data_IF_221923284097
#
_entry.id   IF_221923284097
#
_cell.length_a   1.000
_cell.length_b   1.000
_cell.length_c   1.000
_cell.angle_alpha   90.00
_cell.angle_beta   90.00
_cell.angle_gamma   90.00
#
_symmetry.space_group_name_H-M   'P 1'
#
loop_
_entity.id
_entity.type
_entity.pdbx_description
1 polymer ?
#
# COMPACT_ATOMS: atom_id res chain seq x y z
N UNK A 1 -6.26 6.65 -14.68
CA UNK A 1 -6.49 4.68 -15.02
C UNK A 1 -8.02 5.00 -15.40
N UNK A 2 -8.08 4.59 -16.91
CA UNK A 2 -9.79 4.11 -17.11
C UNK A 2 -9.96 2.64 -16.81
N UNK A 3 -11.11 2.96 -15.78
CA UNK A 3 -11.51 1.43 -15.51
C UNK A 3 -12.37 1.04 -16.64
N UNK A 4 -12.29 -0.36 -17.34
CA UNK A 4 -12.77 -0.91 -18.39
C UNK A 4 -14.34 -1.09 -17.90
N UNK A 5 -15.27 -0.69 -19.05
CA UNK A 5 -16.90 -0.56 -19.10
C UNK A 5 -17.91 -1.83 -18.07
N UNK A 6 -17.89 -1.57 -16.96
CA UNK A 6 -18.52 -2.62 -16.19
C UNK A 6 -17.59 -3.24 -15.03
N UNK A 7 -16.34 -2.69 -14.65
CA UNK A 7 -15.25 -2.78 -13.86
C UNK A 7 -15.88 -1.91 -12.53
N UNK A 8 -15.51 -2.22 -11.52
CA UNK A 8 -15.88 -1.51 -10.46
C UNK A 8 -14.89 -1.92 -9.31
N UNK A 9 -15.02 -0.65 -8.98
CA UNK A 9 -13.40 -0.02 -8.24
C UNK A 9 -13.98 -0.44 -6.67
N UNK A 10 -13.63 -1.35 -6.06
CA UNK A 10 -13.75 -1.82 -4.66
C UNK A 10 -12.99 -1.02 -3.70
N UNK A 11 -11.87 -0.88 -3.76
CA UNK A 11 -10.85 -0.37 -3.02
C UNK A 11 -9.82 0.20 -3.91
N UNK A 12 -9.50 1.99 -3.40
CA UNK A 12 -8.09 3.24 -3.95
C UNK A 12 -7.61 3.31 -2.86
N UNK A 13 -6.29 3.19 -2.56
CA UNK A 13 -5.24 4.10 -1.49
C UNK A 13 -4.21 4.21 -2.51
N UNK A 14 -3.55 4.54 -1.58
CA UNK A 14 -1.67 4.96 -1.99
C UNK A 14 -1.17 4.49 -0.98
N UNK A 15 0.70 4.36 -0.87
CA UNK A 15 1.07 4.06 0.53
C UNK A 15 0.78 5.55 1.17
N UNK A 16 0.71 4.86 2.74
CA UNK A 16 1.20 5.70 3.81
C UNK A 16 2.35 6.00 3.68
N UNK A 17 2.98 7.14 3.63
CA UNK A 17 4.14 7.96 3.68
C UNK A 17 4.63 7.43 5.10
N UNK A 18 6.16 7.43 5.13
CA UNK A 18 6.79 7.09 6.02
C UNK A 18 7.83 8.54 6.81
N UNK A 19 7.12 9.77 7.11
CA UNK A 19 8.20 10.81 7.44
C UNK A 19 8.80 10.85 7.93
N UNK A 20 9.82 9.28 8.65
CA UNK A 20 11.23 9.22 9.28
C UNK A 20 12.13 9.77 8.60
N UNK A 21 12.20 9.66 7.34
CA UNK A 21 13.53 10.19 6.64
C UNK A 21 13.77 11.97 6.27
N UNK A 22 12.38 12.21 6.17
CA UNK A 22 12.72 14.27 6.51
C UNK A 22 12.51 14.61 8.21
N UNK A 23 11.88 13.73 8.91
CA UNK A 23 12.37 13.67 10.35
C UNK A 23 13.54 13.19 10.70
N UNK A 24 14.28 12.52 10.21
CA UNK A 24 15.66 11.78 11.09
C UNK A 24 17.08 13.09 10.00
N UNK A 25 16.18 13.64 8.97
CA UNK A 25 16.96 14.56 8.42
C UNK A 25 17.18 15.88 8.88
N UNK A 26 15.75 16.31 9.29
CA UNK A 26 15.64 17.37 10.76
C UNK A 26 16.39 17.41 11.98
N UNK A 27 16.57 16.12 12.76
CA UNK A 27 17.38 15.78 13.55
C UNK A 27 18.42 15.93 13.27
N UNK A 28 19.32 15.39 11.89
CA UNK A 28 20.78 15.39 11.48
C UNK A 28 21.57 16.52 11.61
N UNK A 29 20.55 17.98 11.31
CA UNK A 29 20.79 19.50 11.24
C UNK A 29 20.72 19.59 12.48
N UNK A 30 20.15 19.19 13.90
CA UNK A 30 20.76 20.14 15.01
C UNK A 30 21.73 19.37 15.44
N UNK A 31 22.37 17.83 14.81
CA UNK A 31 23.60 17.29 15.40
C UNK A 31 24.62 18.72 14.82
N UNK A 32 24.82 18.89 13.13
CA UNK A 32 25.44 19.62 12.76
C UNK A 32 25.86 20.93 13.70
N UNK A 33 24.22 21.58 13.65
CA UNK A 33 24.76 23.19 14.47
C UNK A 33 25.10 23.27 15.96
N UNK A 34 25.82 21.93 16.29
CA UNK A 34 26.20 22.18 17.44
C UNK A 34 27.51 22.09 18.07
N UNK A 35 28.18 21.78 16.57
CA UNK A 35 29.29 21.60 16.43
C UNK A 35 30.30 22.87 15.94
N UNK A 36 30.45 23.74 17.46
CA UNK A 36 31.18 24.73 17.10
C UNK A 36 32.00 24.77 18.01
N UNK A 37 33.63 25.35 17.72
CA UNK A 37 34.68 25.74 17.96
C UNK A 37 35.96 24.85 17.96
N UNK A 38 36.37 24.08 17.39
CA UNK A 38 37.48 23.32 17.26
C UNK A 38 38.01 23.17 15.88
N UNK A 39 39.62 23.31 15.59
CA UNK A 39 40.31 23.71 14.52
C UNK A 39 39.86 21.99 13.51
N UNK A 40 39.88 20.90 14.26
CA UNK A 40 39.53 19.80 14.06
C UNK A 40 37.97 19.47 13.57
N UNK A 41 37.28 20.79 13.59
CA UNK A 41 35.29 20.35 13.44
C UNK A 41 35.28 21.43 12.01
N UNK A 42 35.97 21.93 11.31
CA UNK A 42 35.82 22.62 9.95
C UNK A 42 35.80 21.68 8.68
N UNK A 43 36.74 20.74 8.92
CA UNK A 43 36.20 19.60 8.07
C UNK A 43 35.52 18.67 8.23
N UNK A 44 35.17 18.34 9.74
CA UNK A 44 33.75 17.52 10.19
C UNK A 44 32.49 18.21 9.87
N UNK A 45 32.81 19.57 10.14
CA UNK A 45 31.27 20.41 9.52
C UNK A 45 31.05 20.57 7.88
N UNK A 46 32.24 20.97 7.51
CA UNK A 46 31.53 20.66 5.86
C UNK A 46 31.42 19.06 5.59
N UNK A 47 32.04 18.24 6.06
CA UNK A 47 32.01 16.82 5.55
C UNK A 47 30.29 16.28 6.01
N UNK A 48 30.15 16.52 7.20
CA UNK A 48 28.63 16.70 7.59
C UNK A 48 27.72 17.25 6.95
N UNK A 49 27.94 18.50 6.89
CA UNK A 49 26.59 19.37 5.73
C UNK A 49 26.64 18.69 4.58
N UNK A 50 27.70 18.06 3.77
CA UNK A 50 27.14 17.71 2.39
C UNK A 50 26.44 16.46 2.58
N UNK A 51 26.85 15.55 3.83
CA UNK A 51 25.90 14.10 4.04
C UNK A 51 24.99 14.36 4.22
N UNK A 52 24.48 15.52 4.93
CA UNK A 52 22.95 16.08 5.56
C UNK A 52 22.42 16.04 4.33
N UNK A 53 22.76 17.33 3.20
CA UNK A 53 22.24 17.79 2.08
C UNK A 53 21.72 16.58 1.11
N UNK A 54 22.67 15.34 1.12
CA UNK A 54 22.86 14.27 0.38
C UNK A 54 21.87 13.69 0.57
N UNK A 55 21.08 13.44 2.05
CA UNK A 55 20.62 12.63 2.80
C UNK A 55 19.00 13.37 2.38
N UNK A 56 18.64 14.61 2.69
CA UNK A 56 17.98 15.52 2.53
C UNK A 56 17.10 15.53 1.11
N UNK A 57 17.77 15.01 0.55
CA UNK A 57 17.77 15.33 -1.49
C UNK A 57 17.45 13.68 -1.54
N UNK A 58 17.94 12.82 -0.97
CA UNK A 58 17.58 11.37 -0.87
C UNK A 58 16.23 11.04 -0.30
N UNK A 59 15.85 11.81 1.00
CA UNK A 59 14.66 11.85 1.33
C UNK A 59 13.86 12.33 0.75
N UNK A 60 13.56 13.30 0.24
CA UNK A 60 12.44 14.15 -0.48
C UNK A 60 12.49 13.52 -2.10
N UNK A 61 13.28 12.45 -2.53
CA UNK A 61 12.86 12.12 -4.00
C UNK A 61 12.48 10.58 -3.64
N UNK A 62 12.75 10.14 -2.49
CA UNK A 62 11.92 8.86 -1.74
C UNK A 62 10.45 9.15 -1.46
N UNK A 63 10.13 10.22 -1.42
CA UNK A 63 8.78 11.52 -0.93
C UNK A 63 8.13 11.85 -2.07
N UNK A 64 8.68 12.17 -3.20
CA UNK A 64 8.36 12.23 -4.35
C UNK A 64 7.56 10.91 -4.82
N UNK A 65 8.68 10.31 -5.17
CA UNK A 65 8.44 8.99 -5.96
C UNK A 65 7.22 8.18 -5.19
N UNK A 66 7.26 7.75 -3.72
CA UNK A 66 6.01 6.97 -2.94
C UNK A 66 4.68 7.73 -3.26
N UNK A 67 4.75 9.06 -3.51
CA UNK A 67 3.45 10.07 -3.86
C UNK A 67 2.88 9.64 -5.20
N UNK A 68 3.70 9.42 -6.05
CA UNK A 68 3.15 8.45 -7.32
C UNK A 68 2.49 7.27 -7.20
N UNK A 69 2.76 6.40 -6.64
CA UNK A 69 2.09 4.59 -6.37
C UNK A 69 0.98 5.62 -5.68
N UNK A 70 0.01 4.46 -6.84
CA UNK A 70 -1.41 4.15 -6.51
C UNK A 70 -1.97 2.44 -6.56
N UNK A 71 -2.52 2.31 -6.02
CA UNK A 71 -3.14 1.01 -5.53
C UNK A 71 -4.75 1.09 -5.74
N UNK A 72 -4.97 -0.09 -6.82
CA UNK A 72 -6.57 -0.25 -7.10
C UNK A 72 -6.92 -1.52 -6.79
N UNK A 73 -7.95 -2.10 -6.36
CA UNK A 73 -8.58 -3.27 -6.40
C UNK A 73 -9.63 -3.27 -6.82
N UNK A 74 -10.18 -3.59 -7.78
CA UNK A 74 -11.07 -3.96 -9.04
C UNK A 74 -12.18 -5.40 -8.41
N UNK A 75 -13.28 -5.27 -8.94
CA UNK A 75 -13.45 -6.87 -8.86
C UNK A 75 -13.05 -7.83 -9.55
N UNK A 76 -12.22 -7.50 -10.98
CA UNK A 76 -11.58 -8.36 -11.51
C UNK A 76 -10.14 -8.19 -11.85
N UNK A 77 -9.45 -7.19 -11.32
CA UNK A 77 -8.48 -7.41 -10.95
C UNK A 77 -7.53 -6.37 -9.95
N UNK A 78 -6.85 -6.46 -9.48
CA UNK A 78 -5.54 -6.14 -8.20
C UNK A 78 -4.18 -5.59 -9.27
N UNK A 79 -4.70 -4.17 -9.60
CA UNK A 79 -3.22 -2.81 -10.03
C UNK A 79 -2.47 -2.75 -8.64
N UNK A 80 -1.29 -2.37 -9.20
CA UNK A 80 -0.15 -2.43 -8.03
C UNK A 80 0.23 -1.48 -9.33
N UNK A 81 1.39 -0.68 -9.19
CA UNK A 81 1.83 0.40 -10.01
C UNK A 81 2.56 0.03 -11.12
N UNK A 82 3.33 -0.90 -11.41
CA UNK A 82 3.90 -1.98 -12.49
C UNK A 82 3.61 -3.13 -12.69
N UNK A 83 2.50 -3.57 -12.32
CA UNK A 83 1.93 -5.03 -11.74
C UNK A 83 0.30 -5.10 -12.02
N UNK A 84 -0.15 -6.13 -12.88
CA UNK A 84 -1.47 -6.14 -12.15
C UNK A 84 -1.87 -7.60 -12.16
N UNK A 85 -2.56 -7.71 -11.40
CA UNK A 85 -3.19 -9.40 -11.32
C UNK A 85 -4.21 -9.51 -11.21
N UNK A 86 -5.21 -10.84 -12.07
CA UNK A 86 -6.19 -11.05 -12.08
C UNK A 86 -7.35 -11.38 -11.13
N UNK A 87 -8.29 -10.93 -10.57
CA UNK A 87 -8.79 -11.70 -9.59
C UNK A 87 -8.92 -13.71 -9.30
N UNK A 88 -9.51 -13.90 -10.58
CA UNK A 88 -9.33 -14.85 -10.50
C UNK A 88 -8.09 -16.22 -10.15
N UNK A 89 -6.96 -15.23 -10.66
CA UNK A 89 -5.38 -16.28 -10.43
C UNK A 89 -5.21 -16.13 -9.11
N UNK A 90 -5.87 -15.13 -8.12
CA UNK A 90 -5.53 -15.30 -6.67
C UNK A 90 -5.14 -16.60 -5.97
N UNK A 91 -4.18 -17.00 -5.65
CA UNK A 91 -4.18 -17.57 -4.92
C UNK A 91 -4.23 -17.61 -3.51
N UNK A 92 -3.25 -16.53 -3.12
CA UNK A 92 -3.29 -16.43 -1.54
C UNK A 92 -2.99 -14.84 -1.58
N UNK A 93 -3.71 -14.41 0.24
CA UNK A 93 -3.31 -13.23 0.47
C UNK A 93 -2.83 -13.00 1.92
N UNK A 94 -1.41 -12.11 1.63
CA UNK A 94 -0.73 -12.42 3.10
C UNK A 94 -0.71 -10.98 3.56
N UNK A 95 -0.38 -10.36 4.60
CA UNK A 95 -0.48 -9.12 5.18
C UNK A 95 0.95 -9.66 6.18
N UNK A 96 1.56 -8.25 6.40
CA UNK A 96 2.62 -8.19 6.85
C UNK A 96 2.59 -6.65 7.22
N UNK A 97 2.67 -7.13 8.99
CA UNK A 97 2.36 -5.24 9.82
C UNK A 97 3.62 -5.60 10.93
N UNK A 98 4.29 -4.33 10.96
CA UNK A 98 5.53 -4.26 12.08
C UNK A 98 4.53 -4.07 13.00
N UNK A 99 5.23 -3.77 14.37
CA UNK A 99 5.05 -3.48 15.55
C UNK A 99 4.27 -1.78 15.66
N UNK A 100 5.17 -1.37 14.92
CA UNK A 100 4.81 0.66 14.67
C UNK A 100 4.12 0.54 13.63
N UNK A 101 3.98 -0.54 12.35
CA UNK A 101 2.60 -0.14 11.45
C UNK A 101 1.32 -0.66 12.13
N UNK A 102 1.00 -1.13 13.14
CA UNK A 102 -0.31 -2.13 13.81
C UNK A 102 -0.69 -0.90 14.47
N UNK A 103 0.29 -0.37 15.21
CA UNK A 103 -0.26 1.10 16.05
C UNK A 103 -0.55 2.09 15.12
N UNK A 104 0.19 2.33 14.02
CA UNK A 104 -0.36 3.13 12.68
C UNK A 104 -1.19 2.48 12.17
N UNK A 105 -2.49 1.71 12.21
CA UNK A 105 -3.11 0.73 11.49
C UNK A 105 -2.47 0.91 9.71
N UNK A 106 -1.19 0.95 9.80
CA UNK A 106 -0.39 0.97 8.01
C UNK A 106 0.27 -1.31 8.18
N UNK A 107 0.08 -1.32 6.92
CA UNK A 107 1.04 -2.97 6.60
C UNK A 107 1.42 -2.99 5.38
N UNK A 108 1.98 -4.16 4.99
CA UNK A 108 1.78 -4.71 3.63
C UNK A 108 0.96 -6.02 3.60
N UNK A 109 0.36 -5.75 2.55
CA UNK A 109 -0.35 -6.80 1.75
C UNK A 109 0.25 -7.06 0.20
N UNK A 110 0.46 -8.77 0.04
CA UNK A 110 0.52 -9.60 -0.36
C UNK A 110 -0.30 -10.35 -1.53
N UNK A 111 -0.23 -10.46 -2.72
CA UNK A 111 -1.46 -11.12 -3.48
C UNK A 111 -0.23 -12.04 -3.85
N UNK A 112 -0.37 -13.22 -4.23
CA UNK A 112 0.32 -14.33 -4.89
C UNK A 112 -1.24 -15.07 -5.81
N UNK A 113 0.26 -15.52 -6.91
CA UNK A 113 -0.85 -15.75 -7.89
C UNK A 113 -0.96 -17.26 -8.49
N UNK A 114 -1.70 -17.88 -8.64
CA UNK A 114 -0.99 -19.47 -9.18
C UNK A 114 0.44 -19.85 -9.80
N UNK A 115 0.38 -18.62 -10.66
CA UNK A 115 1.36 -18.70 -11.46
C UNK A 115 2.83 -18.26 -10.60
N UNK A 116 3.02 -18.67 -9.51
CA UNK A 116 3.81 -18.15 -8.47
C UNK A 116 4.16 -16.84 -8.75
N UNK A 117 4.27 -15.44 -9.42
CA UNK A 117 4.26 -14.13 -9.76
C UNK A 117 3.18 -14.19 -8.06
N UNK A 118 3.87 -12.57 -7.45
CA UNK A 118 3.13 -11.60 -6.89
C UNK A 118 3.20 -10.26 -6.86
N UNK A 119 1.81 -9.83 -6.09
CA UNK A 119 2.38 -8.36 -6.42
C UNK A 119 2.00 -7.87 -4.96
N UNK A 120 2.17 -6.81 -4.79
CA UNK A 120 2.59 -6.00 -3.26
C UNK A 120 1.93 -4.46 -3.05
N UNK A 121 0.97 -4.64 -1.97
CA UNK A 121 0.42 -3.29 -1.79
C UNK A 121 1.90 -2.73 -0.42
N UNK A 122 2.19 -2.09 -0.72
CA UNK A 122 3.33 -1.44 0.31
C UNK A 122 2.75 -0.47 1.14
N UNK A 123 2.69 -0.31 2.72
CA UNK A 123 2.55 0.66 3.58
C UNK A 123 0.96 0.88 3.69
N UNK A 124 0.20 0.21 3.64
CA UNK A 124 -1.41 0.54 2.94
C UNK A 124 -2.06 0.85 4.40
N UNK A 125 -3.08 1.70 4.27
CA UNK A 125 -3.97 2.19 5.93
C UNK A 125 -5.11 1.09 5.81
N UNK A 126 -5.30 0.61 6.96
CA UNK A 126 -5.86 -0.43 7.34
C UNK A 126 -6.17 -1.25 6.01
N UNK A 127 -4.66 -2.81 6.42
CA UNK A 127 -4.36 -3.78 5.44
C UNK A 127 -5.35 -4.70 5.70
N UNK A 128 -6.27 -5.16 7.28
CA UNK A 128 -6.94 -6.17 7.22
C UNK A 128 -8.24 -5.64 6.15
N UNK A 129 -8.64 -4.54 6.18
CA UNK A 129 -10.22 -4.82 5.48
C UNK A 129 -9.43 -5.33 3.59
N UNK A 130 -8.44 -4.59 3.14
CA UNK A 130 -8.00 -4.91 2.34
C UNK A 130 -7.83 -6.64 1.76
N UNK A 131 -7.18 -7.59 3.17
CA UNK A 131 -7.42 -8.80 2.58
C UNK A 131 -8.59 -9.52 3.05
N UNK A 132 -9.54 -9.04 3.64
CA UNK A 132 -10.78 -9.06 3.62
C UNK A 132 -11.69 -9.20 2.59
N UNK A 133 -11.58 -7.69 1.80
CA UNK A 133 -12.04 -7.72 0.21
C UNK A 133 -11.65 -8.43 -0.53
N UNK A 134 -10.24 -8.76 -0.32
CA UNK A 134 -9.83 -9.69 -1.58
C UNK A 134 -9.96 -11.07 -1.52
N UNK A 135 -9.73 -11.97 0.24
CA UNK A 135 -10.46 -13.04 0.23
C UNK A 135 -11.94 -13.17 -0.24
N UNK A 136 -12.36 -12.24 0.12
CA UNK A 136 -14.49 -12.39 -0.65
C UNK A 136 -14.29 -12.27 -2.00
N UNK A 137 -13.53 -11.61 -3.04
CA UNK A 137 -13.74 -11.86 -4.54
C UNK A 137 -12.70 -13.33 -4.48
N UNK A 138 -12.18 -13.86 -4.09
CA UNK A 138 -11.58 -15.60 -4.59
C UNK A 138 -12.68 -16.04 -4.74
N UNK A 139 -12.29 -16.90 -6.06
CA UNK A 139 -13.20 -17.41 -6.68
C UNK A 139 -14.23 -17.07 -7.39
N UNK A 140 -14.33 -15.85 -7.46
CA UNK A 140 -15.64 -14.87 -8.22
C UNK A 140 -14.78 -15.40 -10.02
N UNK A 141 -15.77 -16.16 -10.99
CA UNK A 141 -14.88 -16.44 -12.18
C UNK A 141 -14.97 -14.85 -13.08
N UNK A 142 -13.41 -14.84 -13.86
CA UNK A 142 -13.56 -14.06 -14.59
C UNK A 142 -14.91 -13.71 -15.63
N UNK A 143 -15.52 -12.31 -15.48
CA UNK A 143 -16.68 -12.63 -15.99
C UNK A 143 -17.76 -12.37 -15.70
N UNK A 144 -17.88 -12.71 -14.02
CA UNK A 144 -19.11 -12.81 -13.27
C UNK A 144 -19.60 -11.36 -13.16
N UNK A 145 -20.52 -10.80 -14.28
CA UNK A 145 -20.88 -9.64 -14.38
C UNK A 145 -22.56 -9.09 -13.76
N UNK A 146 -22.41 -7.95 -12.84
CA UNK A 146 -23.47 -7.61 -12.46
C UNK A 146 -23.15 -7.75 -10.64
N UNK A 147 -24.04 -6.92 -9.65
CA UNK A 147 -24.00 -7.02 -8.47
C UNK A 147 -25.31 -7.59 -7.67
N UNK A 148 -25.51 -7.83 -6.97
CA UNK A 148 -26.67 -8.78 -6.57
C UNK A 148 -26.42 -8.07 -4.78
N UNK A 149 -27.65 -8.19 -4.45
CA UNK A 149 -27.82 -7.62 -3.18
C UNK A 149 -27.65 -8.72 -2.38
N UNK A 150 -26.77 -8.43 -0.83
CA UNK A 150 -27.10 -9.42 -0.14
C UNK A 150 -28.70 -9.91 0.57
N UNK A 151 -28.59 -10.77 0.57
CA UNK A 151 -30.43 -11.10 1.31
C UNK A 151 -30.33 -10.75 2.89
N UNK A 152 -29.25 -10.60 4.05
CA UNK A 152 -29.14 -10.72 5.11
C UNK A 152 -28.95 -9.10 5.74
N UNK A 153 -28.12 -8.48 4.81
CA UNK A 153 -27.58 -7.39 5.02
C UNK A 153 -28.11 -6.08 3.75
N UNK A 154 -28.47 -6.32 3.15
CA UNK A 154 -28.65 -5.45 1.61
C UNK A 154 -27.55 -4.98 1.38
N UNK A 155 -26.22 -5.20 1.54
CA UNK A 155 -24.86 -4.31 1.04
C UNK A 155 -24.69 -4.97 -0.93
N UNK A 156 -24.38 -4.09 -1.49
CA UNK A 156 -23.91 -4.84 -3.07
C UNK A 156 -22.88 -5.65 -2.29
N UNK A 157 -23.06 -6.57 -3.16
CA UNK A 157 -21.96 -7.83 -3.64
C UNK A 157 -22.16 -8.21 -5.09
N UNK A 158 -20.56 -8.17 -5.38
CA UNK A 158 -20.14 -8.21 -6.76
C UNK A 158 -21.06 -9.82 -7.41
N UNK A 159 -21.41 -10.37 -8.37
CA UNK A 159 -22.20 -11.60 -8.55
C UNK A 159 -21.28 -12.45 -8.91
N UNK A 160 -21.91 -13.80 -8.50
CA UNK A 160 -21.01 -14.91 -8.62
C UNK A 160 -20.08 -14.68 -7.30
N UNK A 161 -20.30 -13.89 -5.99
CA UNK A 161 -19.49 -13.96 -5.15
C UNK A 161 -20.33 -14.80 -4.04
N UNK A 162 -19.87 -16.14 -3.45
CA UNK A 162 -20.42 -16.86 -2.68
C UNK A 162 -20.40 -16.21 -1.35
N UNK A 163 -20.01 -14.85 -0.56
CA UNK A 163 -20.06 -14.80 0.40
C UNK A 163 -20.19 -13.43 0.48
N UNK A 164 -20.73 -12.87 1.59
CA UNK A 164 -20.88 -11.44 1.28
C UNK A 164 -19.62 -10.58 1.95
N UNK A 165 -19.43 -9.55 1.62
CA UNK A 165 -18.01 -8.85 1.59
C UNK A 165 -18.30 -7.71 2.88
N UNK A 166 -20.07 -7.79 3.13
CA UNK A 166 -19.95 -6.88 4.54
C UNK A 166 -20.49 -7.53 5.77
N UNK A 167 -21.39 -8.68 5.62
CA UNK A 167 -21.65 -9.48 6.76
C UNK A 167 -20.95 -11.00 7.31
N UNK A 168 -20.51 -11.33 5.93
CA UNK A 168 -19.80 -12.74 6.10
C UNK A 168 -20.97 -13.62 5.34
N UNK A 169 -22.39 -13.82 5.49
CA UNK A 169 -23.11 -14.53 4.70
C UNK A 169 -23.22 -15.14 3.58
N UNK A 170 -23.54 -16.19 3.45
CA UNK A 170 -23.75 -16.88 1.92
C UNK A 170 -24.71 -16.02 1.21
N UNK A 171 -24.31 -16.15 -0.22
CA UNK A 171 -24.89 -14.95 -0.75
C UNK A 171 -25.92 -15.90 -2.16
#
# INVERSE_FOLDING_TARGET
MELESGEELIWKGRPAYHFRYPFLAFMSLFGILNINGASLGDAVDAASTILFFGFLVASLVSLIVDKGRKYYLTDRRIIAHNSTLLVPDLSNVRMEQSRLGRFRGVGNVYFDSRDGRWIAFKHVKEPNLIVHSSMSLRGIPAGATGMVFCNYCGSRIPGGATKCLNCGADV
#
